data_IF_600509406578
#
_entry.id   IF_600509406578
#
_cell.length_a   1.000
_cell.length_b   1.000
_cell.length_c   1.000
_cell.angle_alpha   90.00
_cell.angle_beta   90.00
_cell.angle_gamma   90.00
#
_symmetry.space_group_name_H-M   'P 1'
#
loop_
_entity.id
_entity.type
_entity.pdbx_description
1 polymer ?
#
# COMPACT_ATOMS: atom_id res chain seq x y z
N UNK A 1 11.60 10.43 -6.81
CA UNK A 1 12.74 9.75 -6.80
C UNK A 1 13.60 9.90 -5.86
N UNK A 2 14.02 11.28 -5.46
CA UNK A 2 14.60 11.73 -4.18
C UNK A 2 14.74 11.28 -2.71
N UNK A 3 13.20 10.49 -2.58
CA UNK A 3 13.19 9.58 -1.95
C UNK A 3 13.09 8.26 -1.60
N UNK A 4 12.95 8.03 -2.82
CA UNK A 4 13.54 6.53 -3.15
C UNK A 4 15.16 6.54 -3.61
N UNK A 5 15.85 7.13 -3.44
CA UNK A 5 17.76 7.70 -3.17
C UNK A 5 17.93 7.17 -1.98
N UNK A 6 16.88 8.07 -0.92
CA UNK A 6 17.30 7.91 0.50
C UNK A 6 16.88 6.67 0.99
N UNK A 7 15.47 5.75 0.47
CA UNK A 7 15.21 4.94 1.31
C UNK A 7 15.70 3.02 0.62
N UNK A 8 16.56 3.95 -0.55
CA UNK A 8 18.21 2.53 -1.14
C UNK A 8 19.05 2.67 -0.57
N UNK A 9 19.49 4.20 -0.13
CA UNK A 9 21.00 4.26 0.54
C UNK A 9 20.69 3.66 2.48
N UNK A 10 19.34 4.10 3.12
CA UNK A 10 19.20 3.69 4.40
C UNK A 10 18.90 2.28 4.08
N UNK A 11 18.37 0.74 2.87
CA UNK A 11 18.43 0.02 3.17
C UNK A 11 19.81 -1.05 2.75
N UNK A 12 20.49 -0.02 2.24
CA UNK A 12 22.37 -0.73 2.05
C UNK A 12 22.85 -0.44 3.47
N UNK A 13 22.84 0.80 3.94
CA UNK A 13 23.26 0.69 5.23
C UNK A 13 22.69 0.05 6.40
N UNK A 14 21.45 -0.03 6.77
CA UNK A 14 20.93 -0.81 7.78
C UNK A 14 20.64 -1.82 7.61
N UNK A 15 20.95 -2.75 6.27
CA UNK A 15 20.51 -3.93 6.39
C UNK A 15 18.75 -3.98 6.48
N UNK A 16 17.90 -3.09 6.47
CA UNK A 16 16.49 -3.53 6.76
C UNK A 16 15.82 -3.02 5.18
N UNK A 17 14.74 -3.63 5.19
CA UNK A 17 13.74 -3.51 3.99
C UNK A 17 13.59 -1.98 4.20
N UNK A 18 13.08 -0.87 3.16
CA UNK A 18 13.31 -0.13 3.35
C UNK A 18 12.13 0.37 2.18
N UNK A 19 10.72 1.03 2.10
CA UNK A 19 9.58 1.48 1.11
C UNK A 19 9.53 2.98 1.05
N UNK A 20 9.05 3.13 0.31
CA UNK A 20 8.88 4.76 -0.09
C UNK A 20 7.52 4.91 0.15
N UNK A 21 6.81 6.24 0.25
CA UNK A 21 5.08 6.18 0.40
C UNK A 21 4.46 5.60 -0.21
N UNK A 22 3.16 5.35 -0.32
CA UNK A 22 2.40 5.03 -2.12
C UNK A 22 2.76 5.99 -3.30
N UNK A 23 2.78 5.53 -4.54
CA UNK A 23 3.10 6.02 -5.42
C UNK A 23 2.10 5.53 -6.33
N UNK A 24 1.75 6.47 -7.13
CA UNK A 24 0.88 5.98 -8.89
C UNK A 24 1.74 5.56 -9.58
N UNK A 25 1.20 4.17 -10.47
CA UNK A 25 1.53 3.79 -11.67
C UNK A 25 3.06 4.45 -12.46
N UNK A 26 2.96 5.82 -12.39
CA UNK A 26 3.84 6.63 -13.57
C UNK A 26 4.94 6.85 -12.85
N UNK A 27 4.63 6.97 -11.31
CA UNK A 27 5.80 7.55 -10.35
C UNK A 27 6.84 6.12 -10.15
N UNK A 28 5.54 4.85 -9.98
CA UNK A 28 6.71 3.88 -9.74
C UNK A 28 7.65 3.61 -11.40
N UNK A 29 6.98 3.50 -12.17
CA UNK A 29 7.54 3.14 -13.54
C UNK A 29 8.95 4.39 -13.58
N UNK A 30 8.91 5.18 -12.83
CA UNK A 30 9.82 6.16 -12.91
C UNK A 30 11.03 6.41 -12.11
N UNK A 31 10.73 5.46 -11.28
CA UNK A 31 12.02 5.23 -10.26
C UNK A 31 12.72 3.83 -10.69
N UNK A 32 11.45 2.89 -11.32
CA UNK A 32 12.22 1.66 -12.09
C UNK A 32 12.83 1.94 -13.09
N UNK A 33 12.88 2.98 -14.07
CA UNK A 33 13.84 3.37 -14.88
C UNK A 33 15.01 4.30 -14.47
N UNK A 34 15.05 4.70 -13.52
CA UNK A 34 15.98 5.22 -12.79
C UNK A 34 17.50 4.56 -12.97
N UNK A 35 18.60 4.96 -12.53
CA UNK A 35 19.57 4.61 -12.20
C UNK A 35 19.80 3.40 -11.49
N UNK A 36 18.94 3.32 -10.13
CA UNK A 36 18.92 2.65 -8.78
C UNK A 36 19.04 1.37 -8.76
N UNK A 37 18.31 0.49 -10.33
CA UNK A 37 18.78 -0.87 -9.93
C UNK A 37 20.00 -0.91 -10.48
N UNK A 38 21.05 -0.08 -11.07
CA UNK A 38 22.02 -0.65 -11.00
C UNK A 38 22.91 -0.41 -9.80
N UNK A 39 22.65 0.18 -8.84
CA UNK A 39 23.26 0.29 -7.45
C UNK A 39 24.06 -1.02 -7.00
N UNK A 40 25.26 -1.24 -7.05
CA UNK A 40 25.70 -2.59 -6.38
C UNK A 40 25.16 -3.28 -5.03
N UNK A 41 24.36 -4.45 -4.98
CA UNK A 41 23.72 -5.09 -3.87
C UNK A 41 22.52 -4.07 -2.93
N UNK A 42 22.06 -3.94 -4.08
CA UNK A 42 20.60 -3.35 -4.44
C UNK A 42 19.29 -4.15 -4.84
N UNK A 43 18.38 -4.66 -4.22
CA UNK A 43 17.12 -5.22 -4.46
C UNK A 43 15.96 -4.12 -4.57
N UNK A 44 15.50 -4.76 -5.44
CA UNK A 44 14.23 -3.51 -5.54
C UNK A 44 12.69 -4.67 -6.39
N UNK A 45 12.01 -4.35 -5.31
CA UNK A 45 10.40 -4.57 -5.75
C UNK A 45 9.45 -3.91 -5.23
N UNK A 46 8.08 -4.20 -5.23
CA UNK A 46 7.00 -3.21 -5.20
C UNK A 46 5.99 -4.08 -4.28
N UNK A 47 5.16 -3.55 -3.19
CA UNK A 47 4.14 -3.59 -2.97
C UNK A 47 2.93 -2.97 -2.66
N UNK A 48 1.53 -3.11 -3.17
CA UNK A 48 0.69 -2.65 -2.95
C UNK A 48 -0.61 -2.97 -1.82
N UNK A 49 -0.12 -4.28 -0.95
CA UNK A 49 -0.98 -5.24 -0.16
C UNK A 49 -1.63 -6.28 -1.13
N UNK A 50 -1.78 -6.08 -2.45
CA UNK A 50 -2.54 -7.32 -3.29
C UNK A 50 -2.21 -7.22 -4.44
N UNK A 51 -1.95 -8.39 -4.80
CA UNK A 51 -1.55 -8.01 -6.53
C UNK A 51 -2.00 -7.54 -7.58
N UNK A 52 -3.61 -6.97 -7.96
CA UNK A 52 -3.75 -5.66 -8.70
C UNK A 52 -3.67 -4.23 -7.90
N UNK A 53 -3.21 -3.84 -6.69
CA UNK A 53 -2.87 -2.56 -6.80
C UNK A 53 -2.52 -1.59 -7.09
N UNK A 54 -3.19 -0.14 -7.88
CA UNK A 54 -2.65 0.54 -8.60
C UNK A 54 -1.65 1.51 -7.64
N UNK A 55 -2.39 1.84 -6.00
CA UNK A 55 -0.82 2.64 -5.89
C UNK A 55 0.54 1.55 -5.47
N UNK A 56 1.36 1.38 -5.45
CA UNK A 56 2.10 1.16 -4.35
C UNK A 56 3.66 1.26 -4.00
N UNK A 57 4.75 1.02 -3.11
CA UNK A 57 5.34 1.29 -2.53
C UNK A 57 6.65 0.92 -3.39
N UNK A 58 7.55 1.49 -3.43
CA UNK A 58 8.39 0.58 -3.65
C UNK A 58 9.93 0.59 -2.49
N UNK A 59 10.04 -0.88 -3.03
CA UNK A 59 10.78 -1.78 -1.69
C UNK A 59 11.75 -2.05 -2.03
N UNK A 60 13.39 -1.23 -0.95
CA UNK A 60 14.46 -1.49 -1.38
C UNK A 60 14.87 -2.70 -0.17
N UNK A 61 15.40 -3.89 -0.65
CA UNK A 61 16.69 -4.65 0.39
C UNK A 61 18.07 -4.45 -0.11
N UNK A 62 19.02 -5.37 0.61
CA UNK A 62 19.76 -5.48 0.23
C UNK A 62 20.14 -6.75 -0.45
N UNK A 63 20.64 -6.85 -1.65
CA UNK A 63 20.84 -8.50 -2.18
C UNK A 63 21.99 -9.17 -1.35
N UNK A 64 21.66 -10.34 -0.71
CA UNK A 64 22.61 -11.11 -0.19
C UNK A 64 23.03 -12.37 -0.99
N UNK A 65 24.32 -12.41 -1.06
CA UNK A 65 25.24 -13.48 -2.33
C UNK A 65 24.34 -14.63 -2.08
N UNK A 66 23.45 -14.98 -0.85
CA UNK A 66 22.75 -16.43 -0.89
C UNK A 66 21.34 -16.42 -1.31
N UNK A 67 21.02 -15.02 -1.87
CA UNK A 67 19.72 -15.20 -2.70
C UNK A 67 19.87 -15.87 -3.92
N UNK A 68 20.33 -17.33 -3.98
CA UNK A 68 20.87 -18.17 -4.36
C UNK A 68 19.30 -17.73 -6.02
N UNK A 69 20.06 -17.97 -7.34
CA UNK A 69 19.21 -17.58 -8.38
C UNK A 69 17.83 -17.77 -8.80
N UNK A 70 17.45 -16.54 -8.37
CA UNK A 70 16.09 -16.14 -8.79
C UNK A 70 16.32 -15.44 -9.94
N UNK A 71 16.10 -15.38 -11.20
CA UNK A 71 16.71 -15.29 -11.93
C UNK A 71 15.15 -14.89 -12.60
N UNK A 72 14.30 -13.79 -13.05
CA UNK A 72 13.55 -13.15 -13.57
C UNK A 72 11.51 -13.67 -12.98
N UNK A 73 11.33 -12.94 -12.57
CA UNK A 73 9.74 -12.55 -12.40
C UNK A 73 9.01 -13.99 -11.80
N UNK A 74 8.59 -14.00 -10.28
CA UNK A 74 7.82 -14.81 -9.67
C UNK A 74 6.79 -13.70 -8.91
N UNK A 75 5.90 -13.84 -8.86
CA UNK A 75 4.48 -14.14 -8.95
C UNK A 75 4.38 -15.77 -8.73
N UNK A 76 4.82 -15.71 -7.39
CA UNK A 76 4.24 -17.07 -6.89
C UNK A 76 4.64 -17.19 -5.56
N UNK A 77 3.44 -16.63 -4.99
CA UNK A 77 3.37 -16.43 -3.08
C UNK A 77 3.84 -18.48 -2.51
N UNK A 78 4.83 -18.40 -2.00
CA UNK A 78 4.65 -19.88 -0.84
C UNK A 78 5.89 -19.01 0.31
N UNK A 79 4.90 -19.36 1.50
CA UNK A 79 5.17 -20.42 2.39
C UNK A 79 7.06 -19.70 3.36
N UNK A 80 7.03 -19.10 3.79
CA UNK A 80 8.08 -18.75 4.77
C UNK A 80 9.14 -17.18 4.96
N UNK A 81 8.74 -16.73 5.98
CA UNK A 81 9.14 -15.24 6.28
C UNK A 81 8.84 -13.86 5.49
N UNK A 82 8.16 -13.79 4.16
CA UNK A 82 8.31 -12.94 3.46
C UNK A 82 6.63 -12.08 3.75
N UNK A 83 5.97 -12.62 4.77
CA UNK A 83 4.04 -12.30 5.39
C UNK A 83 4.80 -11.07 6.34
N UNK A 84 5.82 -11.56 6.85
CA UNK A 84 5.88 -10.57 8.71
C UNK A 84 6.69 -9.59 7.78
N UNK A 85 7.29 -9.25 6.73
CA UNK A 85 7.84 -8.10 5.98
C UNK A 85 7.13 -7.58 5.46
N UNK A 86 6.22 -8.40 4.67
CA UNK A 86 4.93 -7.03 3.82
C UNK A 86 4.33 -6.37 5.03
N UNK A 87 3.50 -7.22 6.08
CA UNK A 87 2.93 -6.31 7.44
C UNK A 87 3.64 -5.46 7.33
N UNK A 88 5.06 -5.21 7.92
CA UNK A 88 5.74 -3.89 8.18
C UNK A 88 5.47 -3.22 7.02
N UNK A 89 5.71 -3.52 5.86
CA UNK A 89 5.80 -2.50 5.06
C UNK A 89 4.41 -1.83 4.37
N UNK A 90 3.21 -2.96 4.60
CA UNK A 90 1.79 -2.13 4.03
C UNK A 90 0.99 -3.04 5.69
N UNK A 91 -0.20 -2.00 5.24
CA UNK A 91 -1.39 -2.47 6.26
C UNK A 91 -2.25 -1.82 5.59
N UNK A 92 -3.92 -2.53 6.28
CA UNK A 92 -5.10 -2.10 6.12
C UNK A 92 -5.90 -1.30 7.25
N UNK A 93 -7.04 -0.79 7.24
CA UNK A 93 -7.75 -0.89 8.16
C UNK A 93 -9.42 -0.88 7.22
N UNK A 94 -10.07 -1.45 8.08
CA UNK A 94 -11.63 -1.60 7.86
C UNK A 94 -12.38 -0.79 8.35
N UNK A 95 -12.62 0.62 7.35
CA UNK A 95 -13.92 1.53 7.80
C UNK A 95 -15.74 1.30 7.63
N UNK A 96 -16.22 0.35 8.79
CA UNK A 96 -17.28 0.51 8.83
C UNK A 96 -18.44 1.39 9.17
N UNK A 97 -19.41 1.55 7.95
CA UNK A 97 -20.70 3.03 8.15
C UNK A 97 -21.63 2.11 7.91
N UNK A 98 -22.71 3.24 7.75
CA UNK A 98 -23.79 2.73 7.22
C UNK A 98 -23.82 3.81 6.23
N UNK A 99 -24.03 3.39 4.70
CA UNK A 99 -23.75 4.25 3.23
C UNK A 99 -25.21 4.08 2.83
N UNK A 100 -26.02 3.21 3.29
CA UNK A 100 -27.26 2.69 2.21
C UNK A 100 -28.21 4.29 1.50
N UNK A 101 -28.40 5.17 2.41
CA UNK A 101 -28.74 6.30 2.10
C UNK A 101 -28.17 7.51 2.22
N UNK A 102 -26.60 7.24 1.87
CA UNK A 102 -26.00 8.75 2.03
C UNK A 102 -24.55 7.92 1.14
N UNK A 103 -24.32 7.40 0.22
CA UNK A 103 -23.21 6.28 -0.41
C UNK A 103 -22.28 7.58 -0.54
N UNK A 104 -20.77 6.80 0.01
CA UNK A 104 -19.49 7.45 -0.21
C UNK A 104 -19.05 7.04 -1.59
N UNK A 105 -18.07 7.75 -2.09
CA UNK A 105 -17.03 7.63 -2.98
C UNK A 105 -15.81 7.86 -2.34
N UNK A 106 -14.66 6.75 -3.26
CA UNK A 106 -13.39 6.52 -2.88
C UNK A 106 -12.59 7.60 -2.54
N UNK A 107 -12.88 9.26 -3.43
CA UNK A 107 -12.72 10.20 -2.72
C UNK A 107 -12.86 10.78 -1.43
N UNK A 108 -14.22 10.18 -1.03
CA UNK A 108 -14.66 11.13 0.50
C UNK A 108 -14.00 10.11 1.45
N UNK A 109 -13.33 8.95 1.32
CA UNK A 109 -12.51 8.22 2.28
C UNK A 109 -11.14 8.80 2.40
N UNK A 110 -10.82 8.82 1.20
CA UNK A 110 -9.10 9.49 1.16
C UNK A 110 -9.57 10.71 1.45
N UNK A 111 -9.91 11.94 1.45
CA UNK A 111 -10.36 13.02 2.17
C UNK A 111 -10.61 12.56 3.66
N UNK A 112 -11.43 11.82 4.29
CA UNK A 112 -11.48 11.46 5.98
C UNK A 112 -10.60 11.02 6.02
N UNK A 113 -9.47 10.43 5.52
CA UNK A 113 -8.20 9.94 6.35
C UNK A 113 -7.61 11.01 5.90
N UNK A 114 -7.03 11.74 5.57
CA UNK A 114 -6.12 13.07 5.05
C UNK A 114 -6.87 14.23 6.19
N UNK A 115 -8.03 14.20 6.42
CA UNK A 115 -8.81 15.28 7.19
C UNK A 115 -8.30 14.53 8.91
N UNK A 116 -7.97 13.73 9.36
CA UNK A 116 -7.49 13.33 10.69
C UNK A 116 -6.17 13.52 11.44
N UNK A 117 -5.50 14.49 10.10
CA UNK A 117 -4.32 15.27 10.34
C UNK A 117 -2.72 14.15 10.48
N UNK A 118 -1.58 14.80 10.68
CA UNK A 118 -1.02 13.36 11.12
C UNK A 118 -0.80 12.29 9.77
N UNK A 119 -1.42 12.40 8.45
CA UNK A 119 -1.60 11.21 7.46
C UNK A 119 -1.52 12.78 6.23
N UNK A 120 -0.26 11.94 5.72
CA UNK A 120 -0.20 12.37 4.39
C UNK A 120 -0.34 11.82 3.22
N UNK A 121 -0.21 12.45 1.63
CA UNK A 121 -1.16 11.31 0.68
C UNK A 121 -0.33 10.26 0.14
N UNK A 122 0.82 10.06 0.59
CA UNK A 122 1.75 9.18 0.40
C UNK A 122 1.96 7.98 1.60
N UNK A 123 0.93 8.10 2.48
CA UNK A 123 0.62 6.97 3.39
C UNK A 123 -0.41 6.52 3.33
N UNK A 124 -1.45 6.63 2.06
CA UNK A 124 -2.83 6.20 1.70
C UNK A 124 -2.41 5.26 0.34
N UNK A 125 -2.79 4.04 0.35
CA UNK A 125 -3.02 3.37 -0.90
C UNK A 125 -4.01 3.14 -1.38
N UNK A 126 -4.15 2.14 -2.23
CA UNK A 126 -5.92 1.61 -2.29
C UNK A 126 -6.65 2.08 -1.66
N UNK A 127 -8.01 2.11 -1.94
CA UNK A 127 -9.33 2.35 -1.11
C UNK A 127 -10.55 1.22 -1.85
N UNK A 128 -10.98 0.27 -1.25
CA UNK A 128 -11.64 -1.10 -1.84
C UNK A 128 -13.09 -0.64 -0.99
N UNK A 129 -14.06 -0.28 -1.46
CA UNK A 129 -15.49 0.16 -1.10
C UNK A 129 -15.99 -1.34 -1.01
N UNK A 130 -16.90 -1.28 0.22
CA UNK A 130 -17.36 -2.70 0.46
C UNK A 130 -19.08 -2.19 0.68
N UNK A 131 -19.60 -1.88 -0.28
CA UNK A 131 -20.80 -2.01 -0.77
C UNK A 131 -21.33 -0.55 0.19
N UNK A 132 -22.61 -0.91 1.21
CA UNK A 132 -23.18 0.20 1.70
C UNK A 132 -22.31 0.23 3.26
N UNK A 133 -21.58 -1.02 3.00
CA UNK A 133 -20.85 -1.08 4.34
C UNK A 133 -19.88 -0.09 4.82
N UNK A 134 -19.14 0.35 3.90
CA UNK A 134 -18.32 1.50 4.13
C UNK A 134 -16.65 1.45 3.41
N UNK A 135 -15.64 0.45 3.70
CA UNK A 135 -14.37 0.66 3.02
C UNK A 135 -13.27 0.17 3.53
N UNK A 136 -12.70 -0.84 2.99
CA UNK A 136 -10.61 -1.07 3.74
C UNK A 136 -10.45 -0.25 2.77
N UNK A 137 -8.74 0.49 3.72
CA UNK A 137 -8.50 1.32 3.16
C UNK A 137 -6.98 1.25 3.43
N UNK A 138 -6.03 0.95 2.63
CA UNK A 138 -4.67 0.69 2.52
C UNK A 138 -3.54 1.87 3.25
N UNK A 139 -2.89 1.66 3.78
CA UNK A 139 -2.02 2.39 4.63
C UNK A 139 -0.75 2.18 5.01
N UNK A 140 -0.22 2.77 5.20
CA UNK A 140 1.60 3.10 5.87
C UNK A 140 0.94 2.04 7.31
N UNK A 141 1.48 1.09 7.58
CA UNK A 141 1.48 0.86 8.89
C UNK A 141 1.39 1.62 10.29
N UNK A 142 2.62 2.76 9.86
CA UNK A 142 2.86 3.87 10.68
C UNK A 142 1.82 4.29 11.15
N UNK A 143 0.74 4.77 10.43
CA UNK A 143 -0.31 6.38 10.41
C UNK A 143 -1.47 5.23 11.15
N UNK A 144 -1.74 3.30 10.91
CA UNK A 144 -3.13 2.14 11.39
C UNK A 144 -3.36 3.31 12.46
N UNK A 145 -2.54 3.20 13.55
CA UNK A 145 -2.85 3.17 15.39
C UNK A 145 -3.73 5.00 15.12
N UNK A 146 -3.27 5.66 14.57
CA UNK A 146 -3.84 6.79 14.60
C UNK A 146 -5.02 7.01 13.62
N UNK A 147 -4.86 6.49 12.73
CA UNK A 147 -6.65 6.32 11.63
C UNK A 147 -7.62 5.99 12.82
N UNK A 148 -7.26 4.86 13.16
CA UNK A 148 -8.18 3.98 14.13
C UNK A 148 -8.51 4.44 14.91
N UNK A 149 -8.01 5.82 15.81
CA UNK A 149 -8.14 6.27 16.81
C UNK A 149 -9.00 7.79 16.77
N UNK A 150 -9.13 8.30 15.02
CA UNK A 150 -9.34 9.53 15.08
C UNK A 150 -10.24 9.42 13.86
N UNK A 151 -10.06 8.47 13.03
CA UNK A 151 -11.34 8.57 11.79
C UNK A 151 -12.70 8.31 12.59
N UNK A 152 -14.14 9.28 12.56
CA UNK A 152 -14.94 9.32 13.25
C UNK A 152 -15.76 9.28 12.56
N UNK A 153 -15.81 9.58 10.84
CA UNK A 153 -17.08 10.03 10.33
C UNK A 153 -16.31 9.96 8.78
N UNK A 154 -17.14 9.84 7.54
CA UNK A 154 -16.78 9.76 6.40
C UNK A 154 -17.60 10.78 5.73
N UNK A 155 -17.59 11.83 5.36
CA UNK A 155 -18.84 13.00 5.24
C UNK A 155 -19.49 13.11 6.48
N UNK A 156 -21.01 12.89 6.09
CA UNK A 156 -21.89 12.89 7.31
C UNK A 156 -22.31 11.72 8.36
N UNK A 157 -21.73 10.14 7.80
CA UNK A 157 -21.95 9.01 8.08
C UNK A 157 -20.65 9.05 9.46
N UNK A 158 -21.11 8.78 10.58
CA UNK A 158 -20.24 7.93 11.82
C UNK A 158 -19.43 6.75 11.18
N UNK A 159 -18.79 6.40 11.39
CA UNK A 159 -17.65 5.35 11.18
C UNK A 159 -17.16 4.28 12.26
N UNK A 160 -16.67 3.25 12.54
CA UNK A 160 -16.35 2.52 13.57
C UNK A 160 -14.75 2.08 12.39
N UNK A 161 -13.78 2.29 13.39
CA UNK A 161 -12.39 1.69 12.33
C UNK A 161 -11.57 0.81 12.82
N UNK A 162 -11.13 -0.36 12.53
CA UNK A 162 -10.51 -1.31 12.74
C UNK A 162 -9.36 -1.75 11.68
N UNK A 163 -8.15 -1.73 12.54
CA UNK A 163 -6.92 -2.67 11.57
C UNK A 163 -7.06 -4.06 10.91
N UNK A 164 -7.43 -4.58 10.07
CA UNK A 164 -7.12 -5.41 9.30
C UNK A 164 -5.93 -6.23 9.98
N UNK A 165 -6.56 -7.68 10.25
CA UNK A 165 -5.27 -8.76 10.78
C UNK A 165 -4.32 -9.19 9.71
N UNK A 166 -4.76 -9.55 8.51
CA UNK A 166 -4.01 -9.70 7.41
C UNK A 166 -4.90 -9.06 5.91
N UNK A 167 -3.75 -8.40 4.90
CA UNK A 167 -4.19 -8.18 3.84
C UNK A 167 -4.54 -9.16 2.86
N UNK A 168 -4.36 -10.50 3.49
CA UNK A 168 -5.66 -11.73 2.61
C UNK A 168 -6.92 -11.34 2.72
N UNK A 169 -7.23 -10.85 4.07
CA UNK A 169 -8.92 -10.23 4.37
C UNK A 169 -9.18 -8.97 3.28
N UNK A 170 -8.75 -8.93 2.44
CA UNK A 170 -8.85 -7.33 1.46
C UNK A 170 -9.75 -8.00 0.91
N UNK A 171 -11.15 -7.06 0.56
CA UNK A 171 -12.52 -7.63 -0.55
C UNK A 171 -11.88 -7.30 -2.26
N UNK A 172 -10.66 -7.65 -2.23
CA UNK A 172 -10.27 -6.98 -3.90
C UNK A 172 -11.56 -7.46 -4.76
N UNK A 173 -12.14 -6.68 -5.29
CA UNK A 173 -12.96 -7.24 -6.34
C UNK A 173 -12.01 -7.65 -7.47
N UNK A 174 -12.50 -8.66 -8.24
CA UNK A 174 -11.53 -9.50 -9.77
C UNK A 174 -11.83 -8.27 -10.19
N UNK A 175 -10.91 -7.77 -10.91
CA UNK A 175 -10.90 -6.41 -11.39
C UNK A 175 -12.02 -6.73 -12.73
N UNK A 176 -13.04 -5.57 -12.87
CA UNK A 176 -13.62 -4.99 -13.71
C UNK A 176 -13.24 -4.38 -14.65
N UNK A 177 -12.54 -5.07 -15.52
CA UNK A 177 -12.00 -4.31 -17.01
C UNK A 177 -12.73 -2.91 -17.62
N UNK A 178 -12.56 -2.04 -17.30
CA UNK A 178 -13.48 -1.00 -17.72
C UNK A 178 -13.50 -1.38 -19.68
N UNK A 179 -14.25 -1.78 -19.91
CA UNK A 179 -14.44 -1.83 -21.38
C UNK A 179 -14.15 -0.30 -22.02
N UNK A 180 -13.38 0.25 -22.48
CA UNK A 180 -13.46 1.82 -23.09
C UNK A 180 -14.13 1.07 -24.44
N UNK A 181 -15.44 1.48 -24.32
CA UNK A 181 -15.91 1.52 -25.47
C UNK A 181 -15.75 3.20 -26.38
N UNK A 182 -14.89 2.54 -27.26
CA UNK A 182 -14.34 3.62 -28.59
C UNK A 182 -16.10 4.06 -28.93
#
# INVERSE_FOLDING_TARGET
VKDAERAATVAVEKFTPTATGFLSPAEVAAIEGSGLRKMADLKMSTTGGFSSAERRRVVFSRSTEFDGDSDGASDTGDGGDGGVLERELVGAVECEGNFLFDPAEVSDYAEAVLSVGGVEPMHVGDIIPNGDRGAQIVLDPDVIKWVVAKLQSVGDVEVRTFPLADLVDLRVRAGSTKELTR
#
